data_IF_894234174653
#
_entry.id   IF_894234174653
#
_cell.length_a   1.000
_cell.length_b   1.000
_cell.length_c   1.000
_cell.angle_alpha   90.00
_cell.angle_beta   90.00
_cell.angle_gamma   90.00
#
_symmetry.space_group_name_H-M   'P 1'
#
loop_
_entity.id
_entity.type
_entity.pdbx_description
1 polymer ?
#
# COMPACT_ATOMS: atom_id res chain seq x y z
N UNK A 1 -8.97 27.11 9.63
CA UNK A 1 -8.81 27.93 8.53
C UNK A 1 -10.31 27.84 7.61
N UNK A 2 -10.99 29.02 7.58
CA UNK A 2 -12.30 29.06 7.09
C UNK A 2 -12.28 28.37 5.31
N UNK A 3 -12.64 27.78 4.67
CA UNK A 3 -12.64 27.94 3.58
C UNK A 3 -14.15 27.05 2.80
N UNK A 4 -14.55 28.69 1.70
CA UNK A 4 -15.56 28.44 0.85
C UNK A 4 -15.62 27.55 0.06
N UNK A 5 -16.23 26.58 -0.16
CA UNK A 5 -16.38 25.76 -1.43
C UNK A 5 -17.73 25.60 -2.47
N UNK A 6 -17.82 26.55 -3.36
CA UNK A 6 -19.51 26.51 -3.92
C UNK A 6 -19.80 24.76 -4.65
N UNK A 7 -19.96 24.38 -3.94
CA UNK A 7 -21.11 22.72 -4.12
C UNK A 7 -22.45 23.62 -4.44
N UNK A 8 -22.97 24.02 -6.05
CA UNK A 8 -23.90 24.73 -6.07
C UNK A 8 -25.49 24.37 -5.47
N UNK A 9 -25.47 23.73 -4.20
CA UNK A 9 -26.81 23.87 -4.18
C UNK A 9 -26.88 23.66 -2.36
N UNK A 10 -25.78 23.43 -1.42
CA UNK A 10 -25.89 23.53 -0.18
C UNK A 10 -24.22 23.75 0.93
N UNK A 11 -24.01 24.60 1.61
CA UNK A 11 -22.45 24.99 2.24
C UNK A 11 -22.94 23.90 3.35
N UNK A 12 -22.09 23.13 3.39
CA UNK A 12 -21.68 21.84 4.54
C UNK A 12 -20.38 22.45 4.91
N UNK A 13 -20.57 22.52 6.63
CA UNK A 13 -19.79 23.57 7.37
C UNK A 13 -18.69 21.61 7.77
N UNK A 14 -17.39 22.08 7.13
CA UNK A 14 -16.50 20.53 7.63
C UNK A 14 -15.12 21.23 8.15
N UNK A 15 -15.12 20.94 9.35
CA UNK A 15 -13.62 21.65 10.31
C UNK A 15 -12.45 20.05 10.20
N UNK A 16 -11.10 20.09 9.78
CA UNK A 16 -10.15 19.34 9.54
C UNK A 16 -8.83 20.30 9.95
N UNK A 17 -8.83 19.49 11.29
CA UNK A 17 -7.66 20.09 12.20
C UNK A 17 -6.75 19.18 12.29
N UNK A 18 -5.76 18.74 11.08
CA UNK A 18 -4.38 17.99 11.47
C UNK A 18 -4.38 16.27 10.88
N UNK A 19 -5.48 15.88 9.72
CA UNK A 19 -6.44 14.88 9.93
C UNK A 19 -5.53 13.77 10.28
N UNK A 20 -6.01 12.88 11.53
CA UNK A 20 -5.78 11.59 11.68
C UNK A 20 -7.55 11.65 11.23
N UNK A 21 -7.84 10.45 10.27
CA UNK A 21 -9.20 10.35 10.35
C UNK A 21 -10.15 9.89 12.04
N UNK A 22 -10.91 10.50 11.98
CA UNK A 22 -11.37 9.99 13.41
C UNK A 22 -11.79 8.25 13.41
N UNK A 23 -11.45 7.46 14.76
CA UNK A 23 -11.14 6.47 14.81
C UNK A 23 -12.42 5.85 14.93
N UNK A 24 -12.81 4.66 14.31
CA UNK A 24 -14.24 4.51 14.88
C UNK A 24 -14.42 2.84 15.13
N UNK A 25 -15.37 2.23 16.10
CA UNK A 25 -15.46 1.12 16.59
C UNK A 25 -17.09 0.64 16.17
N UNK A 26 -17.73 -0.02 15.56
CA UNK A 26 -18.81 -0.78 15.44
C UNK A 26 -19.85 -1.38 16.74
N UNK A 27 -19.06 -1.57 17.65
CA UNK A 27 -19.63 -2.25 19.61
C UNK A 27 -18.32 -1.82 20.15
N UNK A 28 -18.63 -1.93 21.52
CA UNK A 28 -18.58 -1.94 22.55
C UNK A 28 -16.98 -2.44 22.96
N UNK A 29 -15.85 -2.34 23.45
CA UNK A 29 -14.27 -3.06 23.67
C UNK A 29 -13.82 -2.70 24.95
N UNK A 30 -13.56 -3.71 26.08
CA UNK A 30 -13.50 -3.38 26.79
C UNK A 30 -14.04 -4.67 28.02
N UNK A 31 -14.62 -3.77 29.51
CA UNK A 31 -14.60 -4.55 30.74
C UNK A 31 -16.45 -4.69 30.14
N UNK A 32 -16.92 -5.89 30.24
CA UNK A 32 -18.91 -6.08 30.20
C UNK A 32 -18.93 -5.50 28.38
N UNK A 33 -17.49 -5.08 27.33
CA UNK A 33 -18.13 -4.99 26.07
C UNK A 33 -18.47 -6.26 24.92
N UNK A 34 -18.66 -5.77 24.04
CA UNK A 34 -18.96 -6.82 22.97
C UNK A 34 -17.91 -7.30 22.19
N UNK A 35 -16.62 -6.80 23.22
CA UNK A 35 -15.20 -7.08 22.19
C UNK A 35 -15.02 -7.78 20.76
N UNK A 36 -15.88 -7.21 19.88
CA UNK A 36 -15.64 -7.82 18.84
C UNK A 36 -14.07 -7.57 17.89
N UNK A 37 -13.42 -8.80 17.57
CA UNK A 37 -12.00 -8.50 17.45
C UNK A 37 -11.10 -7.83 16.62
N UNK A 38 -11.80 -7.32 15.28
CA UNK A 38 -11.57 -5.97 14.70
C UNK A 38 -11.89 -4.14 15.77
N UNK A 39 -12.62 -4.05 16.30
CA UNK A 39 -12.64 -3.39 17.56
C UNK A 39 -11.90 -3.31 18.40
N UNK A 40 -11.16 -4.58 19.20
CA UNK A 40 -10.37 -4.57 20.04
C UNK A 40 -9.00 -3.97 19.42
N UNK A 41 -9.01 -4.93 18.38
CA UNK A 41 -7.34 -4.31 17.95
C UNK A 41 -7.83 -3.21 17.20
N UNK A 42 -8.44 -2.45 16.77
CA UNK A 42 -8.66 -1.00 16.81
C UNK A 42 -8.07 -0.33 18.30
N UNK A 43 -8.78 -0.87 19.49
CA UNK A 43 -8.39 -0.12 20.61
C UNK A 43 -6.87 -0.03 20.71
N UNK A 44 -6.63 -1.07 20.73
CA UNK A 44 -5.26 -1.85 20.83
C UNK A 44 -4.37 -1.03 20.11
N UNK A 45 -4.56 -0.69 19.01
CA UNK A 45 -3.56 0.18 18.14
C UNK A 45 -3.65 1.76 18.46
N UNK A 46 -4.73 2.09 19.06
CA UNK A 46 -5.16 3.55 19.07
C UNK A 46 -4.88 4.39 20.77
N UNK A 47 -4.40 3.20 21.43
CA UNK A 47 -3.95 3.23 22.71
C UNK A 47 -2.51 3.53 22.57
N UNK A 48 -1.84 2.56 21.76
CA UNK A 48 -0.44 2.01 21.48
C UNK A 48 0.01 3.76 20.96
N UNK A 49 -0.67 4.26 20.00
CA UNK A 49 -0.12 5.59 19.68
C UNK A 49 -0.44 6.68 20.10
N UNK A 50 -1.07 6.40 20.80
CA UNK A 50 -1.25 7.95 21.99
C UNK A 50 0.30 7.43 23.36
N UNK A 51 0.77 8.86 22.99
CA UNK A 51 2.17 8.59 24.37
C UNK A 51 2.06 8.80 25.81
N UNK A 52 2.56 7.96 26.46
CA UNK A 52 2.38 7.51 27.90
C UNK A 52 2.17 9.18 28.58
N UNK A 53 2.53 9.93 28.25
CA UNK A 53 2.23 11.50 28.70
C UNK A 53 0.88 11.64 28.25
N UNK A 54 0.28 11.73 27.67
CA UNK A 54 -1.22 11.14 27.25
C UNK A 54 -2.05 10.10 27.58
N UNK A 55 -1.51 9.23 28.86
CA UNK A 55 -2.30 8.31 29.05
C UNK A 55 -2.36 7.23 28.19
N UNK A 56 -1.28 6.91 27.10
CA UNK A 56 -0.81 5.83 26.13
C UNK A 56 -0.21 4.74 27.61
N UNK A 57 -0.10 3.20 26.83
CA UNK A 57 0.60 2.13 27.47
C UNK A 57 2.11 2.90 27.39
N UNK A 58 2.62 2.59 28.52
CA UNK A 58 4.37 2.53 28.32
C UNK A 58 4.73 1.33 27.94
N UNK A 59 4.87 0.34 27.99
CA UNK A 59 4.95 -0.56 27.35
C UNK A 59 3.64 -1.18 26.03
N UNK A 60 3.74 -1.39 24.77
CA UNK A 60 3.24 -1.51 23.98
C UNK A 60 1.84 -2.95 23.80
N UNK A 61 1.25 -2.58 23.90
CA UNK A 61 -0.26 -3.88 23.64
C UNK A 61 0.57 -4.25 22.49
N UNK A 62 0.10 -5.90 22.20
CA UNK A 62 0.04 -6.76 20.82
C UNK A 62 -1.43 -6.62 20.14
N UNK A 63 -1.45 -6.25 19.06
CA UNK A 63 -2.14 -5.70 18.28
C UNK A 63 -3.09 -7.12 17.67
N UNK A 64 -4.05 -7.48 18.86
CA UNK A 64 -4.06 -9.58 18.45
C UNK A 64 -5.41 -9.41 18.30
N UNK A 65 -6.04 -8.24 18.69
CA UNK A 65 -7.88 -8.14 18.55
C UNK A 65 -8.16 -8.99 19.74
N UNK A 66 -7.50 -9.79 21.19
CA UNK A 66 -7.91 -10.07 22.14
C UNK A 66 -8.40 -9.25 23.56
N UNK A 67 -8.53 -8.90 24.06
CA UNK A 67 -9.44 -8.23 25.13
C UNK A 67 -9.08 -8.70 26.87
N UNK A 68 -7.68 -9.02 26.50
CA UNK A 68 -7.03 -9.37 27.79
C UNK A 68 -6.85 -8.60 28.64
N UNK A 69 -6.17 -9.02 30.04
CA UNK A 69 -5.64 -8.09 31.66
C UNK A 69 -5.08 -6.92 31.17
N UNK A 70 -3.96 -7.07 30.33
CA UNK A 70 -3.42 -5.74 29.51
C UNK A 70 -4.19 -4.54 28.42
N UNK A 71 -4.75 -4.77 27.83
CA UNK A 71 -5.75 -4.16 27.53
C UNK A 71 -6.85 -3.35 27.96
N UNK A 72 -7.06 -4.24 29.09
CA UNK A 72 -8.09 -4.11 29.76
C UNK A 72 -7.76 -2.99 31.14
N UNK A 73 -6.96 -3.21 31.22
CA UNK A 73 -5.71 -2.38 32.35
C UNK A 73 -5.84 -1.10 31.29
N UNK A 74 -4.86 -1.20 30.42
CA UNK A 74 -4.62 -0.16 29.00
C UNK A 74 -5.78 0.91 29.09
N UNK A 75 -7.02 0.50 28.80
CA UNK A 75 -8.32 1.05 28.67
C UNK A 75 -8.45 1.72 30.32
N UNK A 76 -8.85 1.11 31.04
CA UNK A 76 -8.71 1.61 32.93
C UNK A 76 -7.85 2.60 32.88
N UNK A 77 -6.47 2.33 32.64
CA UNK A 77 -5.31 3.38 32.85
C UNK A 77 -5.56 4.98 31.81
N UNK A 78 -6.00 4.49 30.70
CA UNK A 78 -5.93 5.82 30.13
C UNK A 78 -7.15 6.37 30.31
N UNK A 79 -8.46 6.10 30.71
CA UNK A 79 -10.00 6.53 30.98
C UNK A 79 -9.23 7.66 32.27
N UNK A 80 -8.45 6.68 33.41
CA UNK A 80 -8.92 7.73 34.35
C UNK A 80 -7.80 8.72 34.28
N UNK A 81 -6.52 8.67 33.21
CA UNK A 81 -5.70 9.42 33.35
C UNK A 81 -6.23 10.79 32.24
N UNK A 82 -7.05 10.52 31.32
CA UNK A 82 -7.71 11.63 30.39
C UNK A 82 -9.29 12.01 31.43
N UNK A 83 -9.74 11.65 32.35
CA UNK A 83 -11.09 11.87 32.81
C UNK A 83 -11.95 11.02 32.26
N UNK A 84 -11.67 10.35 31.27
CA UNK A 84 -13.21 10.29 30.38
C UNK A 84 -14.44 9.23 31.08
N UNK A 85 -14.02 8.67 32.56
CA UNK A 85 -14.32 7.52 33.36
C UNK A 85 -13.77 6.67 34.14
N UNK A 86 -14.06 5.50 34.53
CA UNK A 86 -12.99 4.47 35.05
C UNK A 86 -13.77 3.14 35.14
N UNK A 87 -14.58 2.78 34.03
CA UNK A 87 -15.00 1.48 33.92
C UNK A 87 -14.69 0.34 33.16
N UNK A 88 -13.41 0.74 32.66
CA UNK A 88 -12.04 -0.37 31.68
C UNK A 88 -13.61 -0.74 30.46
N UNK A 89 -14.33 0.36 30.05
CA UNK A 89 -14.92 0.29 28.74
C UNK A 89 -15.24 1.09 27.84
N UNK A 90 -15.14 0.96 26.14
CA UNK A 90 -14.49 2.32 25.57
C UNK A 90 -16.15 1.87 24.80
N UNK A 91 -17.45 2.99 25.06
CA UNK A 91 -18.20 2.45 23.71
C UNK A 91 -17.82 3.22 22.49
N UNK A 92 -19.05 2.75 21.31
CA UNK A 92 -19.21 3.32 19.76
C UNK A 92 -19.74 5.22 20.61
N UNK A 93 -18.94 6.15 19.73
CA UNK A 93 -19.43 7.53 20.11
C UNK A 93 -19.21 7.80 21.64
N UNK A 94 -18.52 6.88 22.26
CA UNK A 94 -18.70 7.38 23.75
C UNK A 94 -17.79 8.36 24.10
N UNK A 95 -17.08 8.83 25.63
CA UNK A 95 -16.38 9.97 25.55
C UNK A 95 -15.14 9.39 25.46
N UNK A 96 -14.68 7.96 25.74
CA UNK A 96 -13.29 7.57 26.05
C UNK A 96 -12.80 7.78 24.78
N UNK A 97 -13.41 6.98 23.64
CA UNK A 97 -13.04 6.74 22.08
C UNK A 97 -12.99 8.35 21.50
N UNK A 98 -14.15 9.63 21.83
CA UNK A 98 -13.96 10.95 21.84
C UNK A 98 -12.65 11.32 21.86
N UNK A 99 -12.12 11.29 23.19
CA UNK A 99 -11.23 11.94 23.82
C UNK A 99 -9.60 11.07 22.83
N UNK A 100 -9.90 9.97 22.91
CA UNK A 100 -8.74 9.03 21.88
C UNK A 100 -8.67 9.29 20.62
N UNK A 101 -9.42 9.91 19.94
CA UNK A 101 -9.38 10.60 18.79
C UNK A 101 -8.60 12.30 18.79
N UNK A 102 -9.16 12.63 19.24
CA UNK A 102 -8.88 14.22 19.92
C UNK A 102 -6.93 14.78 20.50
N UNK A 103 -6.72 13.76 20.99
CA UNK A 103 -5.36 13.67 22.04
C UNK A 103 -4.36 13.36 20.33
N UNK A 104 -3.71 14.10 20.05
CA UNK A 104 -2.30 13.86 19.13
C UNK A 104 -1.50 12.62 19.06
N UNK A 105 -1.45 11.97 17.95
CA UNK A 105 -0.63 10.88 17.74
C UNK A 105 0.69 11.52 17.42
N UNK A 106 1.74 11.92 18.11
CA UNK A 106 3.01 12.60 17.77
C UNK A 106 3.86 11.67 17.29
N UNK A 107 3.56 9.94 17.77
CA UNK A 107 4.21 9.02 17.45
C UNK A 107 4.02 8.55 15.25
N UNK A 108 2.35 8.61 15.68
CA UNK A 108 2.28 8.63 14.04
C UNK A 108 2.55 10.01 13.14
N UNK A 109 2.88 10.94 13.60
CA UNK A 109 3.66 12.23 12.95
C UNK A 109 5.02 12.01 12.54
N UNK A 110 5.40 11.54 13.67
CA UNK A 110 7.20 11.20 12.88
C UNK A 110 7.31 9.91 11.76
N UNK A 111 6.44 8.77 12.63
CA UNK A 111 6.60 8.36 11.73
C UNK A 111 5.94 8.55 9.90
N UNK A 112 5.26 9.01 9.80
CA UNK A 112 4.99 9.36 8.41
C UNK A 112 5.55 9.91 8.21
N UNK A 113 6.37 11.24 8.58
CA UNK A 113 7.13 12.06 7.89
C UNK A 113 8.80 10.64 7.58
N UNK A 114 9.01 9.81 8.30
CA UNK A 114 10.02 9.05 8.39
C UNK A 114 9.22 8.06 7.01
N UNK A 115 8.13 7.47 6.76
CA UNK A 115 7.74 6.94 5.67
C UNK A 115 7.72 7.59 4.40
N UNK A 116 6.89 9.23 4.61
CA UNK A 116 7.35 9.68 3.09
C UNK A 116 8.66 10.36 2.84
N UNK A 117 9.95 10.57 3.79
CA UNK A 117 10.81 10.64 3.34
C UNK A 117 11.96 9.55 2.76
N UNK A 118 10.85 8.36 2.87
CA UNK A 118 11.68 7.07 2.54
C UNK A 118 10.75 6.71 0.85
N UNK A 119 10.17 6.87 0.94
CA UNK A 119 9.02 7.44 -0.74
C UNK A 119 10.03 8.09 -1.45
N UNK A 120 10.15 8.87 -0.71
CA UNK A 120 11.32 10.41 -1.49
C UNK A 120 12.70 9.50 -2.05
N UNK A 121 12.84 8.54 -1.26
CA UNK A 121 14.08 8.53 -2.04
C UNK A 121 14.05 7.06 -2.81
N UNK A 122 12.63 6.52 -2.40
CA UNK A 122 12.45 5.41 -3.54
C UNK A 122 12.21 5.96 -5.12
N UNK A 123 11.79 7.00 -5.09
CA UNK A 123 11.02 7.44 -6.51
C UNK A 123 12.06 7.48 -7.75
N UNK A 124 13.80 7.72 -7.09
CA UNK A 124 14.50 7.12 -8.59
C UNK A 124 14.22 5.70 -8.99
N UNK A 125 14.57 4.87 -7.92
CA UNK A 125 14.36 3.44 -8.03
C UNK A 125 13.00 3.36 -9.07
N UNK A 126 11.61 3.50 -8.33
CA UNK A 126 10.39 2.85 -9.36
C UNK A 126 10.94 3.56 -10.29
N UNK A 127 11.18 4.62 -10.99
CA UNK A 127 11.25 5.42 -12.46
C UNK A 127 12.43 4.89 -13.19
N UNK A 128 13.27 4.11 -12.86
CA UNK A 128 14.28 3.47 -13.11
C UNK A 128 13.96 2.23 -13.47
N UNK A 129 12.78 1.37 -12.46
CA UNK A 129 12.12 0.10 -12.76
C UNK A 129 11.33 -0.01 -13.53
N UNK A 130 10.41 1.19 -14.01
CA UNK A 130 10.01 1.09 -14.88
C UNK A 130 10.08 1.60 -16.16
N UNK A 131 10.89 2.15 -16.64
CA UNK A 131 11.96 2.91 -17.42
C UNK A 131 12.81 1.59 -17.65
N UNK A 132 13.40 0.52 -17.53
CA UNK A 132 14.26 -0.35 -17.72
C UNK A 132 13.25 -1.31 -18.29
N UNK A 133 12.45 -1.94 -17.34
CA UNK A 133 11.62 -3.05 -17.70
C UNK A 133 10.74 -3.08 -19.22
N UNK A 134 10.64 -1.52 -19.27
CA UNK A 134 9.42 -1.06 -20.52
C UNK A 134 10.62 -1.27 -21.93
N UNK A 135 11.90 -1.10 -21.27
CA UNK A 135 13.22 -1.57 -22.54
C UNK A 135 13.19 -2.91 -22.57
N UNK A 136 13.17 -3.70 -21.69
CA UNK A 136 13.25 -4.88 -21.27
C UNK A 136 12.26 -5.38 -22.56
N UNK A 137 11.04 -5.26 -22.36
CA UNK A 137 9.76 -5.45 -23.00
C UNK A 137 10.19 -5.45 -24.27
N UNK A 138 10.36 -4.08 -25.22
CA UNK A 138 10.62 -3.62 -26.33
C UNK A 138 11.96 -4.53 -26.90
N UNK A 139 12.87 -4.80 -25.99
CA UNK A 139 13.95 -5.75 -26.42
C UNK A 139 13.19 -7.33 -27.12
N UNK A 140 12.31 -7.75 -26.20
CA UNK A 140 12.05 -9.10 -26.37
C UNK A 140 10.89 -9.17 -26.96
N UNK A 141 9.78 -7.93 -27.30
CA UNK A 141 9.46 -7.66 -28.75
C UNK A 141 10.46 -7.68 -30.24
N UNK A 142 11.20 -7.19 -30.09
CA UNK A 142 12.78 -7.34 -31.02
C UNK A 142 12.68 -8.08 -31.11
N UNK A 143 13.19 -8.80 -30.08
CA UNK A 143 13.25 -10.60 -30.72
C UNK A 143 12.55 -11.31 -31.53
N UNK A 144 10.95 -11.67 -30.44
CA UNK A 144 9.91 -12.44 -30.84
C UNK A 144 9.90 -12.29 -32.67
N UNK A 145 10.57 -10.82 -32.92
CA UNK A 145 9.97 -10.71 -34.37
C UNK A 145 11.22 -10.86 -35.60
N UNK A 146 12.70 -10.79 -34.87
CA UNK A 146 13.57 -10.91 -35.82
C UNK A 146 14.14 -11.90 -35.68
N UNK A 147 14.41 -12.69 -34.24
CA UNK A 147 14.72 -13.73 -33.75
C UNK A 147 16.37 -13.48 -33.51
N UNK A 148 17.58 -14.61 -33.47
CA UNK A 148 18.73 -14.29 -32.88
C UNK A 148 19.60 -13.08 -34.02
N UNK A 149 20.28 -12.32 -33.40
CA UNK A 149 20.88 -11.50 -34.50
C UNK A 149 21.48 -10.27 -33.18
N UNK A 150 22.54 -9.40 -33.81
CA UNK A 150 23.59 -8.20 -33.56
C UNK A 150 22.53 -7.39 -32.78
N UNK A 151 21.56 -7.12 -32.90
CA UNK A 151 20.47 -5.89 -32.62
C UNK A 151 19.51 -6.59 -31.33
N UNK A 152 19.44 -7.73 -31.44
CA UNK A 152 18.34 -9.00 -30.49
C UNK A 152 18.90 -8.62 -29.08
N UNK A 153 18.21 -8.92 -27.80
CA UNK A 153 18.14 -9.56 -26.81
C UNK A 153 17.38 -11.10 -26.12
N UNK A 154 18.44 -11.84 -26.35
CA UNK A 154 17.63 -13.32 -25.89
C UNK A 154 17.40 -13.30 -24.48
N UNK A 155 18.20 -12.45 -24.10
CA UNK A 155 17.89 -12.42 -22.71
C UNK A 155 16.97 -11.85 -22.22
N UNK A 156 16.15 -10.84 -23.01
CA UNK A 156 14.98 -9.68 -22.47
C UNK A 156 13.88 -10.95 -22.92
N UNK A 157 14.00 -11.46 -23.85
CA UNK A 157 12.73 -12.16 -24.17
C UNK A 157 12.58 -13.58 -22.74
N UNK A 158 13.53 -14.08 -22.56
CA UNK A 158 13.82 -15.21 -21.47
C UNK A 158 13.61 -14.44 -20.31
N UNK A 159 14.03 -13.51 -19.98
CA UNK A 159 13.62 -12.44 -18.95
C UNK A 159 11.97 -12.49 -18.39
N UNK A 160 11.45 -11.52 -19.21
CA UNK A 160 10.22 -11.57 -19.76
C UNK A 160 9.45 -13.06 -19.57
N UNK A 161 9.62 -13.88 -20.09
CA UNK A 161 9.26 -15.38 -20.06
C UNK A 161 9.32 -15.64 -19.16
N UNK A 162 10.27 -15.92 -18.17
CA UNK A 162 10.68 -16.58 -16.83
C UNK A 162 8.87 -15.53 -15.94
N UNK A 163 8.70 -14.55 -15.89
CA UNK A 163 7.57 -14.22 -15.15
C UNK A 163 6.88 -14.01 -15.57
N UNK A 164 6.10 -13.97 -17.27
CA UNK A 164 5.23 -13.86 -17.69
C UNK A 164 4.17 -15.51 -18.76
N UNK A 165 5.56 -16.20 -18.94
CA UNK A 165 5.03 -17.53 -19.31
C UNK A 165 4.48 -17.72 -21.02
N UNK A 166 4.94 -17.18 -21.92
CA UNK A 166 4.72 -17.28 -23.15
C UNK A 166 5.12 -18.76 -24.20
N UNK A 167 5.15 -19.92 -23.20
CA UNK A 167 5.82 -21.05 -23.48
C UNK A 167 4.67 -21.57 -24.49
N UNK A 168 3.50 -21.26 -24.30
CA UNK A 168 2.39 -22.15 -24.79
C UNK A 168 1.61 -21.02 -25.73
N UNK A 169 2.38 -19.97 -26.39
CA UNK A 169 1.83 -19.24 -27.04
C UNK A 169 2.57 -19.19 -28.37
N UNK A 170 1.79 -18.91 -29.57
CA UNK A 170 2.07 -18.66 -30.80
C UNK A 170 3.10 -16.91 -30.76
N UNK A 171 3.79 -16.79 -32.01
CA UNK A 171 4.45 -15.51 -31.70
C UNK A 171 3.62 -14.58 -32.26
N UNK A 172 2.78 -14.45 -32.94
CA UNK A 172 1.19 -13.68 -32.81
C UNK A 172 0.48 -13.46 -31.42
N UNK A 173 0.74 -14.38 -30.90
CA UNK A 173 0.14 -14.14 -29.27
C UNK A 173 0.56 -13.52 -28.46
N UNK A 174 2.07 -14.02 -28.49
CA UNK A 174 3.11 -13.79 -27.53
C UNK A 174 3.40 -11.80 -27.79
N UNK A 175 3.88 -11.48 -28.93
CA UNK A 175 3.66 -9.98 -29.66
C UNK A 175 2.96 -9.46 -28.83
N UNK A 176 1.42 -9.55 -28.67
CA UNK A 176 0.25 -9.01 -28.39
C UNK A 176 0.27 -9.24 -26.56
N UNK A 177 0.76 -10.06 -26.08
CA UNK A 177 1.02 -10.02 -24.76
C UNK A 177 1.87 -8.95 -24.21
N UNK A 178 3.24 -9.35 -24.89
CA UNK A 178 4.57 -8.16 -24.75
C UNK A 178 4.42 -6.66 -24.58
N UNK A 179 3.04 -6.43 -25.82
CA UNK A 179 2.80 -5.08 -26.32
C UNK A 179 1.61 -4.70 -24.76
N UNK A 180 0.66 -5.84 -24.83
CA UNK A 180 -0.09 -5.42 -23.26
C UNK A 180 0.86 -5.14 -22.00
N UNK A 181 2.00 -6.01 -21.95
CA UNK A 181 3.10 -5.28 -20.73
C UNK A 181 3.97 -3.78 -21.00
N UNK A 182 4.38 -4.02 -22.04
CA UNK A 182 4.68 -2.51 -22.48
C UNK A 182 4.13 -1.06 -22.14
N UNK A 183 2.46 -1.30 -22.31
CA UNK A 183 1.49 -0.37 -22.60
C UNK A 183 1.42 -0.10 -20.93
N UNK A 184 1.00 -1.55 -19.81
CA UNK A 184 1.07 -0.95 -18.68
C UNK A 184 2.60 -0.59 -17.68
N UNK A 185 3.50 -0.99 -18.46
CA UNK A 185 4.69 -0.30 -17.92
C UNK A 185 5.04 1.25 -18.05
N UNK A 186 4.48 1.50 -19.32
CA UNK A 186 4.43 2.66 -19.80
C UNK A 186 3.31 4.07 -18.62
N UNK A 187 2.48 3.23 -18.36
CA UNK A 187 1.32 4.01 -17.38
C UNK A 187 1.73 3.67 -16.09
N UNK A 188 2.60 3.09 -15.51
CA UNK A 188 3.61 2.87 -14.25
C UNK A 188 4.19 3.82 -14.46
N UNK A 189 5.55 4.46 -15.55
CA UNK A 189 6.03 5.23 -15.35
C UNK A 189 5.63 6.58 -15.39
N UNK A 190 4.31 6.84 -16.16
CA UNK A 190 3.86 7.92 -16.25
C UNK A 190 2.76 8.50 -15.30
N UNK A 191 2.79 7.64 -14.48
CA UNK A 191 2.20 7.61 -13.46
C UNK A 191 2.65 8.59 -12.05
N UNK A 192 4.30 7.97 -12.14
CA UNK A 192 4.72 8.54 -11.25
C UNK A 192 5.73 9.93 -11.60
N UNK A 193 5.14 9.95 -13.15
CA UNK A 193 5.75 11.49 -13.75
C UNK A 193 4.80 12.27 -12.99
N UNK A 194 3.50 12.36 -12.46
CA UNK A 194 2.39 13.12 -12.09
C UNK A 194 2.88 14.02 -11.06
N UNK A 195 3.05 15.41 -10.87
CA UNK A 195 3.32 16.22 -9.90
C UNK A 195 2.32 15.94 -8.92
N UNK A 196 2.55 16.04 -7.35
CA UNK A 196 1.69 15.94 -6.44
C UNK A 196 0.33 16.79 -6.85
N UNK A 197 -0.71 15.88 -6.85
CA UNK A 197 -1.83 16.64 -7.56
C UNK A 197 -2.75 17.49 -6.36
N UNK A 198 -2.58 19.19 -6.49
CA UNK A 198 -3.25 19.61 -5.29
C UNK A 198 -4.62 20.14 -6.21
N UNK A 199 -5.42 19.32 -6.41
CA UNK A 199 -7.19 19.49 -6.49
C UNK A 199 -8.48 19.13 -5.63
N UNK A 200 -8.61 20.21 -5.09
CA UNK A 200 -9.84 20.20 -4.26
C UNK A 200 -9.25 19.75 -2.64
N UNK A 201 -8.73 20.94 -2.03
CA UNK A 201 -8.20 20.79 -0.87
C UNK A 201 -9.01 19.73 0.27
N UNK A 202 -8.15 18.68 0.38
CA UNK A 202 -7.61 17.82 2.12
C UNK A 202 -6.69 16.69 2.21
N UNK A 203 -5.74 16.97 1.54
CA UNK A 203 -4.50 16.26 2.22
C UNK A 203 -2.76 16.67 1.49
N UNK A 204 -2.37 17.73 1.78
CA UNK A 204 -1.06 17.69 1.61
C UNK A 204 0.05 16.88 1.83
N UNK A 205 0.19 15.67 2.29
CA UNK A 205 0.81 15.15 3.08
C UNK A 205 2.01 13.63 2.08
N UNK A 206 1.76 13.72 0.88
CA UNK A 206 2.49 12.87 -0.12
C UNK A 206 3.66 13.19 -0.98
N UNK A 207 4.11 12.22 -1.64
CA UNK A 207 5.21 12.34 -2.73
C UNK A 207 4.83 11.98 -4.17
N UNK A 208 3.92 12.64 -5.33
CA UNK A 208 3.28 12.58 -5.99
C UNK A 208 2.06 11.97 -6.24
N UNK A 209 1.88 10.22 -5.97
CA UNK A 209 0.45 9.39 -6.02
C UNK A 209 0.25 8.74 -4.61
N UNK A 210 1.55 8.83 -3.86
CA UNK A 210 1.72 8.21 -2.48
C UNK A 210 1.45 9.29 -1.11
N UNK A 211 0.37 8.71 -0.99
CA UNK A 211 0.06 8.96 0.68
C UNK A 211 -0.03 8.24 2.30
N UNK A 212 -0.21 9.07 2.98
CA UNK A 212 0.02 8.36 4.01
C UNK A 212 -1.89 7.32 4.57
N UNK A 213 -2.33 6.50 5.30
CA UNK A 213 -2.97 6.11 5.69
C UNK A 213 -3.51 6.86 6.48
N UNK A 214 -5.03 7.82 6.46
CA UNK A 214 -5.03 8.58 7.77
C UNK A 214 -5.62 7.25 8.96
N UNK A 215 -6.16 6.27 8.84
CA UNK A 215 -6.21 5.63 9.61
C UNK A 215 -5.10 4.50 9.85
N UNK A 216 -3.88 4.88 9.55
CA UNK A 216 -3.02 4.04 10.58
C UNK A 216 -2.74 2.55 10.16
N UNK A 217 -3.62 1.99 9.25
CA UNK A 217 -3.83 0.32 9.11
C UNK A 217 -3.01 -0.44 9.25
N UNK A 218 -2.82 -1.91 9.29
CA UNK A 218 -1.52 -2.81 9.68
C UNK A 218 -1.39 -3.85 8.42
N UNK A 219 -1.41 -2.96 7.38
CA UNK A 219 -0.93 -3.32 6.16
C UNK A 219 0.29 -2.69 5.68
N UNK A 220 0.99 -3.42 4.68
CA UNK A 220 1.66 -2.47 4.43
C UNK A 220 1.35 -1.03 3.06
N UNK A 221 1.00 -1.44 2.24
CA UNK A 221 0.51 -0.40 1.32
C UNK A 221 -1.45 -0.80 0.86
N UNK A 222 -2.16 0.16 0.35
CA UNK A 222 -3.14 -0.20 -0.37
C UNK A 222 -3.48 0.52 -1.19
N UNK A 223 -4.53 0.51 -2.38
CA UNK A 223 -5.31 1.53 -3.24
C UNK A 223 -6.70 0.95 -3.03
N UNK A 224 -7.29 2.56 -2.87
CA UNK A 224 -8.19 2.24 -3.01
C UNK A 224 -9.53 2.00 -4.20
N UNK A 225 -10.14 0.96 -4.50
CA UNK A 225 -10.91 0.58 -5.32
C UNK A 225 -12.01 1.31 -5.72
N UNK A 226 -12.47 2.23 -6.56
CA UNK A 226 -13.52 2.90 -7.16
C UNK A 226 -14.59 2.08 -7.35
N UNK A 227 -14.46 0.44 -7.46
CA UNK A 227 -15.58 -0.48 -7.79
C UNK A 227 -16.37 -0.84 -6.41
N UNK A 228 -15.52 -0.85 -5.13
CA UNK A 228 -16.23 -1.31 -4.17
C UNK A 228 -17.80 -0.42 -3.79
N UNK A 229 -18.38 -1.76 -3.08
CA UNK A 229 -19.93 -1.03 -2.77
C UNK A 229 -19.81 -0.06 -1.86
N UNK A 230 -20.27 1.35 -1.92
CA UNK A 230 -20.35 2.88 -1.27
C UNK A 230 -20.61 2.29 0.16
N UNK A 231 -20.31 1.26 0.77
CA UNK A 231 -20.21 0.89 2.41
C UNK A 231 -19.05 -0.12 2.67
N UNK A 232 -18.50 -0.58 1.60
CA UNK A 232 -16.77 -1.09 1.78
C UNK A 232 -15.84 0.15 1.77
N UNK A 233 -16.17 1.26 1.30
CA UNK A 233 -15.36 2.86 1.48
C UNK A 233 -14.95 2.97 2.35
N UNK A 234 -13.67 2.89 3.52
CA UNK A 234 -13.55 3.31 4.55
C UNK A 234 -13.86 4.95 4.63
N UNK A 235 -14.39 5.70 5.32
CA UNK A 235 -14.36 7.21 5.91
C UNK A 235 -13.14 7.74 5.18
N UNK A 236 -12.95 8.47 4.17
CA UNK A 236 -12.12 9.19 4.03
C UNK A 236 -10.67 8.62 2.80
N UNK A 237 -10.81 8.03 2.50
CA UNK A 237 -9.62 7.19 1.29
C UNK A 237 -10.47 7.84 -0.24
N UNK A 238 -9.21 8.39 -1.06
CA UNK A 238 -9.76 8.79 -2.50
C UNK A 238 -8.80 8.26 -3.20
N UNK A 239 -9.88 7.61 -4.23
CA UNK A 239 -8.95 6.50 -5.19
C UNK A 239 -7.46 7.47 -5.80
N UNK A 240 -7.61 8.74 -5.86
CA UNK A 240 -6.06 9.35 -6.63
C UNK A 240 -5.07 8.85 -6.02
N UNK A 241 -5.15 8.08 -5.07
CA UNK A 241 -3.75 8.26 -3.98
C UNK A 241 -3.36 6.67 -3.99
N UNK A 242 -1.86 6.07 -3.53
CA UNK A 242 -1.35 5.32 -2.77
C UNK A 242 -1.34 5.38 -1.52
N UNK A 243 -2.05 4.67 -0.53
CA UNK A 243 -2.01 4.75 1.01
C UNK A 243 -1.12 3.98 1.72
N UNK A 244 -0.05 4.69 2.10
CA UNK A 244 1.23 3.85 2.79
C UNK A 244 0.72 3.50 4.11
N UNK A 245 0.68 2.24 5.02
CA UNK A 245 0.22 1.81 6.53
C UNK A 245 1.20 1.64 6.83
N UNK A 246 1.05 1.18 8.78
CA UNK A 246 2.25 1.17 9.18
C UNK A 246 3.00 -0.07 9.25
N UNK A 247 2.77 -1.00 8.58
CA UNK A 247 3.92 -1.62 8.35
C UNK A 247 4.89 -1.60 7.13
N UNK A 248 4.78 -0.56 6.77
CA UNK A 248 5.36 0.15 5.55
C UNK A 248 7.12 0.36 6.29
N UNK A 249 7.13 0.54 7.93
CA UNK A 249 8.28 0.95 8.62
C UNK A 249 9.40 -0.11 8.83
N UNK A 250 8.41 -1.33 8.66
CA UNK A 250 9.08 -2.76 8.48
C UNK A 250 10.42 -3.08 7.63
N UNK A 251 10.44 -3.03 5.99
CA UNK A 251 11.28 -3.26 5.28
C UNK A 251 12.33 -2.97 4.83
N UNK A 252 13.51 -3.08 4.48
CA UNK A 252 14.43 -2.56 3.89
C UNK A 252 14.45 -1.79 2.73
N UNK A 253 15.05 -1.11 1.94
CA UNK A 253 14.78 -0.27 1.09
C UNK A 253 14.28 -1.41 -0.46
N UNK A 254 15.36 -2.34 -0.84
CA UNK A 254 14.64 -2.93 -2.04
C UNK A 254 13.10 -3.36 -1.70
N UNK A 255 12.83 -3.74 -0.98
CA UNK A 255 11.74 -4.56 -0.09
C UNK A 255 10.88 -3.45 -0.17
N UNK A 256 11.02 -2.35 0.14
CA UNK A 256 10.09 -1.18 0.42
C UNK A 256 9.54 -1.11 -1.04
N UNK A 257 10.85 -0.34 -1.79
CA UNK A 257 10.45 0.20 -3.31
C UNK A 257 10.26 -0.98 -3.76
N UNK A 258 10.12 -2.21 -3.99
CA UNK A 258 9.35 -3.43 -4.75
C UNK A 258 8.02 -3.42 -4.13
N UNK A 259 7.49 -3.44 -2.98
CA UNK A 259 6.02 -2.88 -2.76
C UNK A 259 5.67 -1.53 -3.34
N UNK A 260 6.03 -0.86 -3.15
CA UNK A 260 5.50 0.40 -3.54
C UNK A 260 5.23 0.17 -5.13
N UNK A 261 6.10 -0.16 -5.95
CA UNK A 261 5.72 -0.57 -7.31
C UNK A 261 4.59 -1.78 -7.38
N UNK A 262 4.47 -2.59 -6.56
CA UNK A 262 3.16 -3.58 -6.14
C UNK A 262 1.98 -2.84 -6.32
N UNK A 263 2.11 -1.90 -5.60
CA UNK A 263 0.60 -0.92 -5.25
C UNK A 263 -0.21 -0.16 -6.43
N UNK A 264 1.64 0.65 -7.53
CA UNK A 264 1.64 1.24 -8.56
C UNK A 264 0.99 0.60 -9.95
N UNK A 265 0.95 -1.01 -9.77
CA UNK A 265 0.58 -1.86 -10.61
C UNK A 265 -1.34 -1.78 -10.37
N UNK A 266 -1.66 -1.79 -9.41
CA UNK A 266 -2.64 -2.15 -8.89
C UNK A 266 -3.42 -0.41 -9.35
N UNK A 267 -3.06 0.91 -8.80
CA UNK A 267 -2.80 2.09 -9.13
C UNK A 267 -3.46 2.47 -10.44
N UNK A 268 -2.71 2.32 -11.44
CA UNK A 268 -2.69 2.47 -12.87
C UNK A 268 -4.02 1.49 -13.68
N UNK A 269 -4.56 0.30 -13.00
CA UNK A 269 -4.98 -0.41 -13.53
C UNK A 269 -6.41 -0.24 -13.63
N UNK A 270 -7.53 0.34 -12.04
CA UNK A 270 -8.30 0.57 -11.62
C UNK A 270 -9.23 1.76 -12.83
N UNK A 271 -8.14 2.45 -13.81
CA UNK A 271 -8.68 3.47 -14.72
C UNK A 271 -8.92 2.27 -16.29
N UNK A 272 -8.09 1.12 -16.27
CA UNK A 272 -7.99 0.83 -18.30
C UNK A 272 -8.80 -0.82 -17.87
N UNK A 273 -9.56 -1.54 -17.53
CA UNK A 273 -10.22 -2.59 -17.75
C UNK A 273 -9.70 -3.86 -17.63
N UNK A 274 -8.35 -3.91 -17.57
CA UNK A 274 -7.66 -4.90 -17.02
C UNK A 274 -7.57 -5.24 -15.92
N UNK A 275 -7.32 -6.00 -14.94
CA UNK A 275 -8.02 -6.02 -13.75
C UNK A 275 -6.59 -7.03 -13.34
N UNK A 276 -5.60 -6.15 -12.82
CA UNK A 276 -4.36 -6.50 -12.03
C UNK A 276 -4.59 -6.78 -10.92
N UNK A 277 -4.61 -7.62 -9.97
CA UNK A 277 -5.20 -8.13 -8.97
C UNK A 277 -3.82 -9.25 -7.92
N UNK A 278 -4.01 -9.50 -6.99
CA UNK A 278 -3.45 -10.50 -6.10
C UNK A 278 -3.85 -11.46 -5.81
N UNK A 279 -3.27 -12.22 -7.23
CA UNK A 279 -3.62 -13.39 -7.76
C UNK A 279 -2.13 -14.43 -6.59
N UNK A 280 -1.38 -13.87 -6.26
CA UNK A 280 -0.46 -14.68 -5.43
C UNK A 280 0.85 -13.65 -5.57
N UNK A 281 1.77 -14.04 -4.55
CA UNK A 281 3.25 -12.99 -3.93
C UNK A 281 4.48 -14.17 -3.73
N UNK A 282 5.31 -13.46 -4.36
CA UNK A 282 6.86 -14.11 -4.35
C UNK A 282 7.38 -15.06 -5.37
N UNK A 283 6.87 -16.29 -4.41
CA UNK A 283 7.55 -17.30 -5.20
C UNK A 283 6.58 -18.10 -6.17
N UNK A 284 5.27 -17.62 -5.42
CA UNK A 284 4.01 -18.25 -6.15
C UNK A 284 3.89 -18.09 -7.06
N UNK A 285 4.59 -16.58 -7.65
CA UNK A 285 4.16 -15.66 -9.10
C UNK A 285 4.61 -17.17 -9.90
N UNK A 286 5.56 -17.94 -9.88
CA UNK A 286 5.71 -19.23 -10.95
C UNK A 286 5.18 -20.42 -11.43
N UNK A 287 4.29 -20.21 -10.15
CA UNK A 287 3.47 -21.67 -10.23
C UNK A 287 2.50 -21.33 -10.85
N UNK A 288 1.42 -20.24 -10.97
CA UNK A 288 0.65 -19.83 -11.77
C UNK A 288 0.38 -19.14 -13.44
N UNK A 289 -0.44 -19.73 -13.84
CA UNK A 289 -0.75 -19.91 -15.11
C UNK A 289 -1.05 -18.25 -15.74
N UNK A 290 -0.19 -19.00 -17.61
CA UNK A 290 0.05 -17.22 -17.78
C UNK A 290 -1.12 -16.17 -17.72
N UNK A 291 -2.61 -16.43 -18.28
CA UNK A 291 -3.60 -15.39 -17.97
C UNK A 291 -3.62 -14.65 -16.14
N UNK A 292 -3.18 -15.62 -15.06
CA UNK A 292 -3.32 -15.16 -14.15
C UNK A 292 -1.57 -14.33 -13.70
N UNK A 293 -0.61 -14.79 -13.96
CA UNK A 293 0.65 -13.92 -14.13
C UNK A 293 0.33 -12.43 -14.91
N UNK A 294 -0.45 -12.52 -16.04
CA UNK A 294 -0.92 -11.58 -16.67
C UNK A 294 -1.41 -10.07 -15.93
N UNK A 295 -1.95 -10.64 -15.26
CA UNK A 295 -3.13 -9.79 -14.39
C UNK A 295 -2.43 -10.12 -12.72
N UNK A 296 -1.38 -10.42 -12.33
CA UNK A 296 -0.67 -10.64 -11.23
C UNK A 296 -0.03 -9.13 -10.61
N UNK A 297 -0.48 -8.15 -9.56
CA UNK A 297 0.52 -7.48 -9.57
C UNK A 297 2.08 -7.28 -9.27
N UNK A 298 2.49 -8.56 -8.57
CA UNK A 298 3.41 -9.26 -7.82
C UNK A 298 4.13 -10.00 -9.29
N UNK A 299 3.83 -10.43 -10.31
CA UNK A 299 4.83 -10.45 -11.29
C UNK A 299 5.23 -9.16 -11.91
N UNK A 300 4.54 -8.23 -12.21
CA UNK A 300 4.91 -7.39 -12.84
C UNK A 300 6.05 -6.59 -11.36
N UNK A 301 6.03 -6.23 -10.57
CA UNK A 301 6.34 -5.87 -9.17
C UNK A 301 7.97 -6.67 -9.12
N UNK A 302 7.56 -8.08 -9.46
CA UNK A 302 9.50 -9.00 -8.74
C UNK A 302 10.12 -8.70 -10.54
N UNK A 303 9.37 -8.91 -11.50
CA UNK A 303 10.25 -8.50 -13.22
C UNK A 303 10.85 -6.94 -12.99
N UNK A 304 10.22 -6.15 -12.85
CA UNK A 304 10.72 -4.80 -12.96
C UNK A 304 11.83 -4.27 -11.70
N UNK A 305 11.27 -5.52 -10.21
CA UNK A 305 12.31 -4.97 -9.18
C UNK A 305 13.83 -6.29 -9.79
N UNK A 306 13.47 -7.25 -10.60
CA UNK A 306 14.84 -7.59 -11.57
C UNK A 306 15.54 -7.47 -12.42
N UNK A 307 15.08 -6.56 -13.12
CA UNK A 307 15.51 -5.54 -14.40
C UNK A 307 16.31 -4.56 -13.66
N UNK A 308 16.02 -3.72 -12.35
CA UNK A 308 16.31 -2.63 -12.28
C UNK A 308 17.31 -2.67 -10.93
N UNK A 309 17.05 -3.73 -9.83
CA UNK A 309 17.93 -4.07 -8.55
C UNK A 309 19.25 -5.42 -9.20
N UNK A 310 18.88 -6.11 -10.05
CA UNK A 310 19.73 -7.19 -10.64
C UNK A 310 19.34 -8.38 -9.56
N UNK A 311 19.62 -9.96 -9.99
CA UNK A 311 19.57 -10.93 -9.56
C UNK A 311 19.84 -10.83 -7.34
N UNK A 312 20.93 -10.36 -7.69
CA UNK A 312 21.64 -10.38 -6.46
C UNK A 312 20.96 -9.72 -5.12
N UNK A 313 21.08 -8.46 -5.46
CA UNK A 313 20.46 -7.51 -4.60
C UNK A 313 18.01 -7.90 -4.22
N UNK A 314 17.70 -8.37 -5.47
CA UNK A 314 16.27 -9.06 -5.76
C UNK A 314 16.25 -10.17 -4.73
N UNK A 315 17.23 -11.30 -4.59
CA UNK A 315 17.50 -12.52 -4.00
C UNK A 315 17.61 -12.05 -2.14
N UNK A 316 18.69 -11.25 -2.41
CA UNK A 316 18.82 -10.32 -0.77
C UNK A 316 17.83 -10.17 -0.37
N UNK A 317 16.70 -9.59 -0.63
CA UNK A 317 15.29 -8.26 -0.31
C UNK A 317 14.35 -9.60 -0.16
N UNK A 318 14.74 -10.50 -1.42
CA UNK A 318 13.16 -11.78 -1.25
C UNK A 318 13.68 -13.13 -1.73
N UNK A 319 14.50 -13.57 -0.37
CA UNK A 319 15.05 -14.82 -0.61
C UNK A 319 14.59 -16.01 -1.22
N UNK A 320 13.23 -16.21 -1.19
CA UNK A 320 12.41 -17.48 -1.84
C UNK A 320 12.30 -17.39 -2.83
N UNK A 321 12.50 -16.11 -3.86
CA UNK A 321 13.06 -15.81 -5.38
C UNK A 321 14.40 -17.14 -5.85
N UNK A 322 15.48 -17.17 -4.72
CA UNK A 322 16.43 -17.30 -4.92
C UNK A 322 16.40 -18.68 -5.92
N UNK A 323 15.78 -19.66 -5.56
CA UNK A 323 16.01 -20.36 -6.75
C UNK A 323 14.61 -20.76 -8.18
N UNK A 324 14.12 -19.46 -7.96
CA UNK A 324 13.40 -19.54 -9.31
C UNK A 324 14.25 -18.88 -10.68
N UNK A 325 14.76 -17.75 -9.82
CA UNK A 325 15.61 -17.04 -10.92
C UNK A 325 17.04 -17.88 -11.15
N UNK A 326 17.08 -17.79 -12.35
CA UNK A 326 18.27 -18.77 -12.85
C UNK A 326 19.74 -17.73 -12.83
N UNK A 327 20.73 -18.33 -12.52
CA UNK A 327 21.91 -16.71 -12.29
C UNK A 327 22.05 -16.06 -13.05
N UNK A 328 22.38 -16.87 -14.63
CA UNK A 328 22.48 -16.59 -15.93
C UNK A 328 21.39 -15.38 -16.14
N UNK A 329 19.82 -14.92 -15.11
CA UNK A 329 19.32 -13.93 -15.16
C UNK A 329 19.48 -12.64 -14.72
#
# INVERSE_FOLDING_TARGET
MKILANTGRACVEDRFESGVSTWKISASVGQGGRNHRDDVRTIQRLLNLIDPQDGGPVVALEEDGWIGPKTNKAILDFQRFQGTGSDGRVDPHGPTLKRMNEIPKHRMKAQNATLLARVAAAMPDLNQMSLKARRTIEGAIDYVRLGDGLFTSKRDYELADLYFDFSKLSSTQTLRKLDTIRTTLRRAYAALQVPPIPLTGSNPVGISIFTIDPLGKNHFAYVPRTEAKTKDRGPGSDPAYIYLCQKMGKPKMDKFTHILMHELFHFIDDETFLYIRDHCYRDRIFSIPHEKRMRNADNYAVFTSHVHFGRARLVKSQPKLGPHIPPHL
#
